data_IF_941291717459
#
_entry.id   IF_941291717459
#
_cell.length_a   1.000
_cell.length_b   1.000
_cell.length_c   1.000
_cell.angle_alpha   90.00
_cell.angle_beta   90.00
_cell.angle_gamma   90.00
#
_symmetry.space_group_name_H-M   'P 1'
#
loop_
_entity.id
_entity.type
_entity.pdbx_description
1 polymer ?
#
# COMPACT_ATOMS: atom_id res chain seq x y z
N UNK A 1 9.51 0.38 21.36
CA UNK A 1 10.65 0.06 20.36
C UNK A 1 10.15 -1.36 19.31
N UNK A 2 9.32 -1.45 19.39
CA UNK A 2 8.16 -2.37 17.79
C UNK A 2 8.38 -1.50 16.70
N UNK A 3 7.54 -0.51 17.03
CA UNK A 3 7.22 0.50 16.06
C UNK A 3 8.27 0.83 15.38
N UNK A 4 9.30 1.18 15.14
CA UNK A 4 10.58 1.85 14.75
C UNK A 4 11.02 0.25 13.53
N UNK A 5 11.07 -0.41 14.39
CA UNK A 5 11.89 -1.83 13.46
C UNK A 5 11.39 -2.04 12.43
N UNK A 6 10.18 -1.55 11.72
CA UNK A 6 10.16 -2.13 10.17
C UNK A 6 10.95 -0.52 9.73
N UNK A 7 11.19 0.43 9.99
CA UNK A 7 12.05 1.24 9.69
C UNK A 7 13.59 1.12 9.66
N UNK A 8 14.11 0.27 10.75
CA UNK A 8 15.32 0.14 10.43
C UNK A 8 16.09 -0.82 9.16
N UNK A 9 15.44 -1.40 8.39
CA UNK A 9 15.65 -2.14 7.17
C UNK A 9 16.46 -1.08 6.26
N UNK A 10 16.53 0.39 6.33
CA UNK A 10 17.44 1.10 5.53
C UNK A 10 17.03 1.00 4.02
N UNK A 11 15.89 0.17 3.84
CA UNK A 11 15.25 0.09 2.56
C UNK A 11 13.91 1.36 2.43
N UNK A 12 13.88 2.30 1.58
CA UNK A 12 12.92 2.75 1.72
C UNK A 12 11.64 2.06 1.37
N UNK A 13 10.93 2.44 2.62
CA UNK A 13 9.22 2.18 2.25
C UNK A 13 9.07 2.22 0.02
N UNK A 14 8.95 1.27 -0.19
CA UNK A 14 8.77 0.92 -1.42
C UNK A 14 8.78 2.83 -2.34
N UNK A 15 10.28 3.37 -2.73
CA UNK A 15 10.38 4.85 -3.05
C UNK A 15 9.36 4.22 -4.45
N UNK A 16 8.74 3.28 -5.10
CA UNK A 16 8.21 3.36 -6.63
C UNK A 16 6.25 3.41 -6.02
N UNK A 17 6.29 3.48 -4.75
CA UNK A 17 5.00 3.92 -4.31
C UNK A 17 4.76 5.38 -3.62
N UNK A 18 4.33 6.42 -4.13
CA UNK A 18 3.85 7.63 -3.33
C UNK A 18 2.55 7.40 -2.59
N UNK A 19 2.67 7.80 -1.38
CA UNK A 19 1.12 7.85 -0.55
C UNK A 19 0.48 8.45 -1.22
N UNK A 20 1.00 9.63 -1.58
CA UNK A 20 -0.24 10.12 -2.46
C UNK A 20 -0.73 9.81 -3.51
N UNK A 21 -0.60 8.59 -3.94
CA UNK A 21 -0.70 8.12 -5.26
C UNK A 21 -1.60 6.57 -4.92
N UNK A 22 -1.55 6.42 -3.60
CA UNK A 22 -2.85 5.43 -2.58
C UNK A 22 -3.82 5.71 -2.34
N UNK A 23 -3.70 7.24 -1.96
CA UNK A 23 -4.96 8.49 -1.86
C UNK A 23 -5.75 8.28 -2.92
N UNK A 24 -4.93 8.55 -4.21
CA UNK A 24 -5.78 8.93 -5.33
C UNK A 24 -6.25 8.01 -5.97
N UNK A 25 -5.83 6.54 -5.52
CA UNK A 25 -6.52 5.36 -6.23
C UNK A 25 -8.00 5.06 -5.65
N UNK A 26 -7.95 5.72 -4.51
CA UNK A 26 -9.16 5.44 -3.68
C UNK A 26 -10.27 6.55 -3.82
N UNK A 27 -10.06 7.50 -3.48
CA UNK A 27 -10.19 9.06 -4.08
C UNK A 27 -9.53 9.50 -4.98
N UNK A 28 -10.27 9.44 -5.98
CA UNK A 28 -9.91 10.28 -7.02
C UNK A 28 -9.96 12.27 -7.31
N UNK A 29 -8.99 12.79 -7.23
CA UNK A 29 -9.14 14.37 -7.39
C UNK A 29 -10.22 14.96 -8.18
N UNK A 30 -10.80 14.01 -9.35
CA UNK A 30 -12.06 13.72 -10.04
C UNK A 30 -13.53 13.81 -9.67
N UNK A 31 -13.56 13.13 -8.75
CA UNK A 31 -14.71 12.42 -8.06
C UNK A 31 -14.64 13.62 -6.95
N UNK A 32 -16.32 14.18 -6.67
CA UNK A 32 -16.54 14.32 -5.81
C UNK A 32 -17.08 13.66 -4.56
N UNK A 33 -16.47 13.52 -3.25
CA UNK A 33 -17.10 12.78 -1.92
C UNK A 33 -17.43 13.41 -1.32
N UNK A 34 -18.00 12.98 0.10
CA UNK A 34 -18.66 13.97 1.10
C UNK A 34 -17.06 13.44 2.43
N UNK A 35 -17.15 14.13 3.44
CA UNK A 35 -15.93 13.93 4.07
C UNK A 35 -16.02 12.96 5.12
N UNK A 36 -16.62 12.23 5.19
CA UNK A 36 -16.69 11.29 5.80
C UNK A 36 -15.65 9.95 5.19
N UNK A 37 -16.59 9.62 3.69
CA UNK A 37 -16.22 9.11 2.57
C UNK A 37 -14.72 9.41 2.66
N UNK A 38 -14.25 10.76 2.43
CA UNK A 38 -12.57 11.07 2.44
C UNK A 38 -12.18 10.33 3.56
N UNK A 39 -12.40 10.76 4.65
CA UNK A 39 -11.97 10.42 5.69
C UNK A 39 -11.48 8.73 6.21
N UNK A 40 -13.11 8.08 5.00
CA UNK A 40 -12.55 6.78 5.34
C UNK A 40 -11.32 6.17 4.55
N UNK A 41 -11.44 6.67 2.80
CA UNK A 41 -10.41 6.18 1.75
C UNK A 41 -8.78 6.59 1.87
N UNK A 42 -8.82 7.73 2.98
CA UNK A 42 -7.08 8.00 3.47
C UNK A 42 -7.14 7.27 4.34
N UNK A 43 -8.09 7.36 5.01
CA UNK A 43 -7.15 5.87 6.80
C UNK A 43 -7.16 4.86 5.97
N UNK A 44 -7.96 4.22 4.57
CA UNK A 44 -7.88 3.11 4.44
C UNK A 44 -6.04 3.24 3.40
N UNK A 45 -6.16 4.30 2.91
CA UNK A 45 -4.88 4.40 2.24
C UNK A 45 -3.75 4.62 3.31
N UNK A 46 -4.02 5.32 4.30
CA UNK A 46 -2.40 4.75 5.60
C UNK A 46 -2.29 3.83 5.68
N UNK A 47 -3.73 2.67 6.24
CA UNK A 47 -3.26 0.76 6.53
C UNK A 47 -2.81 0.53 4.90
N UNK A 48 -3.35 0.45 3.84
CA UNK A 48 -2.52 -0.47 2.91
C UNK A 48 -0.95 0.37 2.30
N UNK A 49 -0.59 1.58 3.25
CA UNK A 49 0.54 1.94 2.75
C UNK A 49 1.35 1.77 3.73
N UNK A 50 1.69 1.31 4.68
CA UNK A 50 2.15 1.03 5.85
C UNK A 50 2.33 -0.32 6.22
N UNK A 51 1.04 -0.96 6.34
CA UNK A 51 0.96 -2.27 6.88
C UNK A 51 0.32 -3.41 5.66
N UNK A 52 -0.12 -3.11 4.66
CA UNK A 52 -0.60 -4.25 3.54
C UNK A 52 -1.99 -3.68 3.50
N UNK A 53 -2.52 -4.76 2.28
CA UNK A 53 -4.23 -4.75 2.41
C UNK A 53 -4.75 -5.85 3.10
N UNK A 54 -3.40 -6.56 3.63
CA UNK A 54 -3.72 -7.65 4.86
C UNK A 54 -4.52 -6.92 6.33
N UNK A 55 -3.74 -5.72 6.23
CA UNK A 55 -4.08 -5.33 7.51
C UNK A 55 -5.29 -4.90 7.88
N UNK A 56 -6.07 -4.70 6.63
CA UNK A 56 -7.91 -4.44 6.76
C UNK A 56 -8.25 -5.81 7.38
N UNK A 57 -8.05 -7.00 7.83
CA UNK A 57 -8.30 -7.86 8.35
C UNK A 57 -8.35 -7.49 9.86
N UNK A 58 -7.43 -7.05 10.22
CA UNK A 58 -6.98 -6.12 12.17
C UNK A 58 -8.30 -5.30 11.96
N UNK A 59 -8.82 -4.29 11.06
CA UNK A 59 -9.67 -3.47 11.40
C UNK A 59 -10.86 -4.21 11.24
N UNK A 60 -11.67 -5.24 10.57
CA UNK A 60 -12.28 -6.11 10.00
C UNK A 60 -12.56 -6.46 12.49
N UNK A 61 -11.94 -7.28 12.53
CA UNK A 61 -12.19 -7.98 13.58
C UNK A 61 -11.93 -6.77 15.10
N UNK A 62 -11.24 -5.70 14.55
CA UNK A 62 -12.00 -4.67 15.81
C UNK A 62 -13.21 -4.58 15.44
N UNK A 63 -14.17 -4.38 14.80
CA UNK A 63 -15.35 -4.06 14.11
C UNK A 63 -16.13 -5.32 14.46
N UNK A 64 -15.95 -6.23 14.66
CA UNK A 64 -16.19 -7.66 15.14
C UNK A 64 -16.72 -8.49 14.26
N UNK A 65 -15.83 -8.14 13.09
CA UNK A 65 -16.05 -9.34 11.71
C UNK A 65 -14.65 -9.93 11.70
N UNK A 66 -15.25 -11.39 11.79
CA UNK A 66 -14.12 -12.33 11.17
C UNK A 66 -13.67 -12.12 9.97
N UNK A 67 -12.52 -11.90 9.82
CA UNK A 67 -12.21 -12.03 8.09
C UNK A 67 -11.85 -13.62 7.48
N UNK A 68 -12.92 -14.05 6.77
CA UNK A 68 -12.93 -15.33 5.99
C UNK A 68 -11.78 -15.65 5.54
N UNK A 69 -10.91 -17.21 5.58
CA UNK A 69 -10.18 -17.79 4.68
C UNK A 69 -9.68 -16.64 3.59
N UNK A 70 -10.80 -16.97 2.15
CA UNK A 70 -10.80 -16.44 1.36
C UNK A 70 -10.62 -14.94 1.27
N UNK A 71 -10.70 -14.08 1.87
CA UNK A 71 -10.61 -12.79 1.87
C UNK A 71 -8.77 -13.03 2.22
N UNK A 72 -8.25 -13.27 3.53
CA UNK A 72 -7.00 -13.50 3.70
C UNK A 72 -6.27 -13.39 2.74
N UNK A 73 -6.54 -14.79 1.90
CA UNK A 73 -5.62 -15.30 0.72
C UNK A 73 -5.89 -14.19 -0.45
N UNK A 74 -6.68 -13.59 -0.86
CA UNK A 74 -7.09 -12.74 -1.59
C UNK A 74 -6.05 -11.21 -1.63
N UNK A 75 -6.01 -11.13 -0.26
CA UNK A 75 -5.40 -9.76 0.57
C UNK A 75 -4.04 -10.20 0.35
N UNK A 76 -3.38 -11.16 0.94
CA UNK A 76 -2.11 -11.54 0.71
C UNK A 76 -2.16 -11.54 -0.74
N UNK A 77 -2.43 -12.43 -1.55
CA UNK A 77 -2.05 -12.05 -3.21
C UNK A 77 -2.14 -10.94 -3.54
N UNK A 78 -2.80 -9.76 -3.56
CA UNK A 78 -2.50 -7.91 -3.54
C UNK A 78 -1.86 -7.86 -3.16
N UNK A 79 -1.12 -8.04 -2.12
CA UNK A 79 0.21 -7.74 -1.68
C UNK A 79 1.25 -7.96 -2.45
N UNK A 80 1.42 -9.63 -2.06
CA UNK A 80 2.29 -9.41 -2.98
C UNK A 80 2.62 -9.44 -4.65
N UNK A 81 1.57 -9.26 -5.02
CA UNK A 81 1.53 -8.44 -6.35
C UNK A 81 1.91 -7.19 -6.91
N UNK A 82 1.56 -6.51 -5.36
CA UNK A 82 1.80 -4.43 -5.48
C UNK A 82 3.49 -4.33 -5.08
N UNK A 83 3.85 -5.73 -4.36
CA UNK A 83 5.58 -5.76 -3.96
C UNK A 83 6.62 -6.35 -5.38
N UNK A 84 5.55 -7.53 -6.16
CA UNK A 84 6.65 -7.74 -7.64
C UNK A 84 6.06 -6.67 -8.20
N UNK A 85 5.12 -5.87 -8.36
CA UNK A 85 5.03 -4.94 -9.27
C UNK A 85 5.59 -3.56 -8.65
N UNK A 86 6.12 -3.08 -8.07
CA UNK A 86 7.19 -2.23 -7.47
C UNK A 86 8.47 -2.58 -7.46
N UNK A 87 9.01 -4.00 -7.80
CA UNK A 87 10.53 -4.30 -7.75
C UNK A 87 10.68 -4.37 -8.94
N UNK A 88 9.85 -4.99 -10.31
CA UNK A 88 9.97 -5.23 -11.60
C UNK A 88 10.36 -3.26 -11.83
N UNK A 89 9.21 -1.99 -11.53
CA UNK A 89 8.80 -1.02 -11.98
C UNK A 89 10.97 -0.19 -11.53
N UNK A 90 10.91 -0.71 -10.24
CA UNK A 90 12.32 -0.36 -9.47
C UNK A 90 13.64 -0.59 -10.73
N UNK A 91 13.83 -2.06 -11.06
CA UNK A 91 14.45 -2.42 -11.79
C UNK A 91 14.52 -2.01 -13.39
N UNK A 92 14.00 -1.61 -14.03
CA UNK A 92 13.32 -1.05 -14.96
C UNK A 92 14.09 0.80 -15.06
N UNK A 93 13.53 0.93 -13.85
CA UNK A 93 14.23 2.43 -13.55
C UNK A 93 15.81 2.01 -13.57
N UNK A 94 16.40 1.39 -12.59
CA UNK A 94 17.43 1.29 -12.48
C UNK A 94 18.40 1.29 -13.92
N UNK A 95 17.90 0.20 -15.02
CA UNK A 95 18.50 -0.33 -16.47
C UNK A 95 18.30 1.14 -17.09
N UNK A 96 17.15 1.65 -17.18
CA UNK A 96 17.10 3.43 -18.17
C UNK A 96 18.61 4.02 -17.52
N UNK A 97 18.33 4.76 -16.23
CA UNK A 97 19.52 5.34 -15.36
C UNK A 97 21.14 4.34 -15.70
N UNK A 98 21.41 3.57 -16.08
CA UNK A 98 22.57 2.52 -16.50
C UNK A 98 22.93 3.30 -18.29
N UNK A 99 21.40 2.93 -18.50
CA UNK A 99 22.00 3.41 -20.00
C UNK A 99 22.07 4.59 -20.02
N UNK A 100 21.47 5.88 -19.52
CA UNK A 100 21.87 6.96 -19.77
C UNK A 100 23.14 7.51 -19.32
N UNK A 101 23.74 6.46 -18.34
CA UNK A 101 25.54 6.64 -18.10
C UNK A 101 26.54 6.39 -18.94
N UNK A 102 26.65 5.80 -20.09
CA UNK A 102 26.95 5.18 -21.31
C UNK A 102 26.55 5.96 -22.56
#
# INVERSE_FOLDING_TARGET
>A
KELLERCTHGKTQNPNESFNSTILQRIPKTVFVGLETLKLGVTDAVICFNDGSKAKCNVLERLGLDPGKFMIDGLNKYDEHRVQKAEIEAQEQNKKKRKMRR
#
